data_IF_726901728090
#
_entry.id   IF_726901728090
#
_cell.length_a   1.000
_cell.length_b   1.000
_cell.length_c   1.000
_cell.angle_alpha   90.00
_cell.angle_beta   90.00
_cell.angle_gamma   90.00
#
_symmetry.space_group_name_H-M   'P 1'
#
loop_
_entity.id
_entity.type
_entity.pdbx_description
1 polymer ?
#
# COMPACT_ATOMS: atom_id res chain seq x y z
N UNK A 1 48.73 57.64 26.84
CA UNK A 1 48.60 56.80 25.66
C UNK A 1 48.25 55.33 26.07
N UNK A 2 46.89 55.44 25.44
CA UNK A 2 45.81 53.77 25.21
C UNK A 2 46.36 52.71 26.39
N UNK A 3 45.78 52.48 27.54
CA UNK A 3 44.88 51.08 27.84
C UNK A 3 44.25 50.59 26.36
N UNK A 4 44.55 49.46 26.11
CA UNK A 4 43.94 48.81 25.40
C UNK A 4 42.93 47.66 25.58
N UNK A 5 41.84 47.87 26.07
CA UNK A 5 41.03 47.25 26.25
C UNK A 5 40.28 45.87 25.41
N UNK A 6 40.86 44.47 25.44
CA UNK A 6 40.87 43.14 25.27
C UNK A 6 39.14 42.89 25.59
N UNK A 7 38.05 43.15 24.55
CA UNK A 7 37.10 42.28 24.61
C UNK A 7 36.84 41.12 25.10
N UNK A 8 36.33 40.54 25.64
CA UNK A 8 35.28 39.06 26.04
C UNK A 8 34.87 38.93 24.98
N UNK A 9 35.11 38.42 24.33
CA UNK A 9 34.49 37.42 23.05
C UNK A 9 33.51 36.91 23.72
N UNK A 10 32.16 36.74 23.85
CA UNK A 10 31.11 35.40 24.00
C UNK A 10 31.56 34.51 23.02
N UNK A 11 31.53 33.23 23.99
CA UNK A 11 31.73 31.64 23.62
C UNK A 11 30.20 31.46 22.39
N UNK A 12 30.44 30.68 21.27
CA UNK A 12 28.73 30.31 20.39
C UNK A 12 27.94 29.65 21.23
N UNK A 13 27.26 29.97 21.30
CA UNK A 13 26.10 28.95 21.60
C UNK A 13 26.22 27.40 20.77
N UNK A 14 26.82 26.34 21.19
CA UNK A 14 26.71 25.04 20.56
C UNK A 14 25.71 24.71 20.42
N UNK A 15 25.08 24.31 19.23
CA UNK A 15 24.20 24.01 18.33
C UNK A 15 23.45 22.51 18.90
N UNK A 16 22.85 22.55 19.67
CA UNK A 16 22.31 21.32 20.42
C UNK A 16 21.65 20.43 19.53
N UNK A 17 22.06 19.83 18.94
CA UNK A 17 21.79 18.16 18.23
C UNK A 17 20.63 18.22 18.97
N UNK A 18 18.96 18.28 17.88
CA UNK A 18 17.99 17.37 18.36
C UNK A 18 18.57 15.61 19.00
N UNK A 19 17.80 16.07 20.79
CA UNK A 19 18.03 14.90 21.10
C UNK A 19 16.62 14.06 20.94
N UNK A 20 17.94 12.81 20.76
CA UNK A 20 16.88 11.56 20.10
C UNK A 20 15.70 11.28 20.91
N UNK A 21 14.58 11.39 20.77
CA UNK A 21 13.49 11.24 21.79
C UNK A 21 13.54 9.49 22.08
N UNK A 22 13.22 9.16 23.53
CA UNK A 22 13.67 7.32 23.87
C UNK A 22 12.52 6.65 23.09
N UNK A 23 11.67 6.83 22.45
CA UNK A 23 10.34 6.55 21.92
C UNK A 23 10.33 6.35 20.19
N UNK A 24 11.32 7.04 19.71
CA UNK A 24 11.75 7.60 18.27
C UNK A 24 11.85 6.13 17.72
N UNK A 25 12.32 5.02 17.77
CA UNK A 25 13.08 3.48 17.45
C UNK A 25 11.63 2.17 18.11
N UNK A 26 10.76 2.61 18.13
CA UNK A 26 9.80 1.16 18.82
C UNK A 26 9.57 0.45 17.88
N UNK A 27 10.28 -0.90 18.52
CA UNK A 27 9.59 -2.06 17.53
C UNK A 27 7.89 -2.30 17.60
N UNK A 28 7.21 -2.82 16.70
CA UNK A 28 5.84 -3.65 16.75
C UNK A 28 5.68 -4.35 17.72
N UNK A 29 4.82 -4.68 18.15
CA UNK A 29 4.33 -5.62 19.35
C UNK A 29 3.17 -5.93 18.81
N UNK A 30 2.33 -5.49 18.15
CA UNK A 30 0.60 -6.23 18.31
C UNK A 30 1.13 -6.20 16.40
N UNK A 31 0.28 -7.53 16.19
CA UNK A 31 0.57 -7.88 14.52
C UNK A 31 -0.91 -8.14 13.97
N UNK A 32 -1.75 -7.51 13.11
CA UNK A 32 -2.95 -7.83 12.70
C UNK A 32 -2.53 -7.96 10.97
N UNK A 33 -3.09 -9.00 10.28
CA UNK A 33 -3.33 -8.73 9.02
C UNK A 33 -4.10 -7.83 8.19
N UNK A 34 -3.54 -7.55 7.27
CA UNK A 34 -4.52 -6.32 6.55
C UNK A 34 -4.48 -7.29 5.01
N UNK A 35 -5.96 -7.37 4.66
CA UNK A 35 -6.39 -7.95 3.35
C UNK A 35 -6.34 -6.44 2.23
N UNK A 36 -5.88 -5.99 1.52
CA UNK A 36 -6.02 -5.20 0.40
C UNK A 36 -6.57 -5.97 -0.96
N UNK A 37 -7.69 -5.37 -0.93
CA UNK A 37 -8.71 -5.64 -2.54
C UNK A 37 -8.01 -5.65 -3.41
N UNK A 38 -8.76 -6.08 -4.24
CA UNK A 38 -8.20 -6.38 -5.72
C UNK A 38 -8.83 -5.03 -6.33
N UNK A 39 -8.38 -4.39 -6.65
CA UNK A 39 -8.62 -3.12 -7.75
C UNK A 39 -8.29 -2.76 -9.12
N UNK A 40 -9.15 -2.01 -10.21
CA UNK A 40 -8.75 -2.24 -11.68
C UNK A 40 -7.32 -1.54 -11.71
N UNK A 41 -6.47 -1.85 -13.06
CA UNK A 41 -5.68 -1.42 -13.66
C UNK A 41 -5.51 0.27 -13.15
N UNK A 42 -4.11 0.80 -12.64
CA UNK A 42 -4.37 2.09 -12.58
C UNK A 42 -3.14 3.14 -13.55
N UNK A 43 -2.96 3.82 -14.59
CA UNK A 43 -2.13 4.43 -14.81
C UNK A 43 -0.86 4.21 -14.12
N UNK A 44 -0.95 5.23 -12.88
CA UNK A 44 -0.15 5.59 -11.95
C UNK A 44 0.59 4.26 -11.42
N UNK A 45 -0.01 3.52 -10.48
CA UNK A 45 0.44 2.25 -9.96
C UNK A 45 0.47 0.78 -10.57
N UNK A 46 -0.13 1.10 -11.88
CA UNK A 46 -0.62 -0.41 -12.73
C UNK A 46 -1.29 -1.30 -11.59
N UNK A 47 -1.46 -2.61 -12.53
CA UNK A 47 -2.38 -3.46 -11.53
C UNK A 47 -1.68 -3.72 -10.29
N UNK A 48 -2.78 -3.56 -9.89
CA UNK A 48 -3.46 -3.87 -7.99
C UNK A 48 -4.42 -5.40 -7.83
N UNK A 49 -3.65 -6.22 -7.94
CA UNK A 49 -3.73 -7.33 -7.38
C UNK A 49 -4.38 -7.64 -5.76
N UNK A 50 -5.32 -8.91 -5.55
CA UNK A 50 -5.51 -8.93 -4.30
C UNK A 50 -3.84 -9.06 -3.89
N UNK A 51 -3.50 -8.34 -2.36
CA UNK A 51 -2.59 -8.23 -1.41
C UNK A 51 -3.02 -8.46 -0.11
N UNK A 52 -2.44 -9.37 0.64
CA UNK A 52 -2.01 -9.37 2.02
C UNK A 52 -0.45 -8.81 2.71
N UNK A 53 -0.98 -7.88 4.05
CA UNK A 53 -0.01 -7.09 4.36
C UNK A 53 0.03 -7.03 6.10
N UNK A 54 1.02 -7.17 6.60
CA UNK A 54 1.09 -7.22 7.84
C UNK A 54 1.02 -5.49 8.27
N UNK A 55 -0.16 -5.03 9.70
CA UNK A 55 0.21 -4.22 10.48
C UNK A 55 0.70 -4.32 11.78
N UNK A 56 2.07 -3.78 11.78
CA UNK A 56 2.06 -3.76 13.33
C UNK A 56 2.06 -2.49 14.41
N UNK A 57 1.45 -2.86 15.11
CA UNK A 57 1.27 -1.81 16.33
C UNK A 57 1.73 -1.68 18.01
N UNK A 58 2.40 -0.83 18.00
CA UNK A 58 3.15 0.02 19.39
C UNK A 58 2.69 1.24 19.94
N UNK A 59 2.34 0.94 21.31
CA UNK A 59 1.94 2.02 22.01
C UNK A 59 2.89 2.41 23.14
N UNK A 60 3.20 3.21 23.80
CA UNK A 60 3.89 4.07 24.64
C UNK A 60 2.75 5.05 25.66
N UNK A 61 3.05 5.55 26.58
CA UNK A 61 2.24 6.56 27.24
C UNK A 61 3.17 6.57 28.86
N UNK A 62 3.35 8.00 28.99
CA UNK A 62 3.76 8.68 30.61
C UNK A 62 3.07 9.61 30.76
N UNK A 63 3.69 10.46 31.80
CA UNK A 63 2.69 12.08 32.41
C UNK A 63 2.57 12.59 31.15
N UNK A 64 3.92 12.83 30.06
CA UNK A 64 4.11 13.84 29.40
C UNK A 64 4.30 13.41 27.84
N UNK A 65 4.06 12.54 27.72
CA UNK A 65 3.54 12.11 26.32
C UNK A 65 3.20 10.79 26.33
N UNK A 66 2.08 10.51 24.97
CA UNK A 66 1.67 9.62 24.91
C UNK A 66 2.49 9.12 22.90
N UNK A 67 2.26 7.91 22.44
CA UNK A 67 3.14 7.75 21.38
C UNK A 67 1.98 6.36 20.99
N UNK A 68 1.63 6.44 19.34
CA UNK A 68 0.88 5.49 18.62
C UNK A 68 2.13 5.17 17.24
N UNK A 69 2.88 4.32 17.41
CA UNK A 69 3.25 3.70 15.62
C UNK A 69 2.73 2.53 14.94
N UNK A 70 2.25 2.81 13.94
CA UNK A 70 1.64 2.08 13.22
C UNK A 70 2.46 2.31 12.15
N UNK A 71 2.95 0.41 11.48
CA UNK A 71 3.98 0.02 10.39
C UNK A 71 3.19 -1.17 9.68
N UNK A 72 3.65 -0.77 8.16
CA UNK A 72 2.89 -1.91 7.61
C UNK A 72 4.18 -2.48 6.48
N UNK A 73 4.22 -3.87 7.02
CA UNK A 73 4.92 -4.72 5.46
C UNK A 73 4.18 -4.96 4.86
N UNK A 74 5.38 -5.64 3.66
CA UNK A 74 4.83 -5.67 2.55
C UNK A 74 5.43 -6.96 1.99
N UNK A 75 4.77 -8.26 2.27
CA UNK A 75 5.61 -9.54 1.78
C UNK A 75 6.76 -9.54 0.74
N UNK A 76 7.78 -9.90 0.80
CA UNK A 76 8.31 -10.24 -0.64
C UNK A 76 9.20 -8.60 -0.93
N UNK A 77 9.38 -7.48 0.29
CA UNK A 77 9.51 -6.39 -0.30
C UNK A 77 10.27 -5.64 0.84
N UNK A 78 11.54 -5.07 0.32
CA UNK A 78 12.51 -4.01 1.26
C UNK A 78 12.25 -2.66 1.16
N UNK A 79 11.62 -1.99 2.08
CA UNK A 79 10.83 -0.36 2.12
C UNK A 79 12.46 0.08 3.01
N UNK A 80 12.08 1.06 2.66
CA UNK A 80 12.74 2.27 3.64
C UNK A 80 12.20 2.40 5.06
N UNK A 81 13.00 2.90 5.94
CA UNK A 81 12.02 2.39 7.40
C UNK A 81 10.94 3.56 7.49
N UNK A 82 11.05 4.57 6.85
CA UNK A 82 9.89 5.81 6.91
C UNK A 82 9.12 6.07 5.72
N UNK A 83 8.98 4.66 5.19
CA UNK A 83 7.58 4.37 4.56
C UNK A 83 6.74 3.26 5.20
N UNK A 84 5.44 3.39 4.91
CA UNK A 84 4.28 2.44 5.56
C UNK A 84 4.64 3.09 7.21
N UNK A 85 5.20 3.85 7.67
CA UNK A 85 4.89 3.93 9.10
C UNK A 85 4.04 5.49 9.11
N UNK A 86 3.10 5.35 10.11
CA UNK A 86 2.93 6.33 10.77
C UNK A 86 3.00 6.35 12.11
N UNK A 87 3.27 7.99 12.49
CA UNK A 87 3.09 8.36 14.42
C UNK A 87 2.23 9.02 14.36
N UNK A 88 1.88 8.39 15.46
CA UNK A 88 0.67 9.77 16.55
C UNK A 88 1.74 9.95 17.93
N UNK A 89 1.88 11.10 18.28
CA UNK A 89 2.62 11.72 19.25
C UNK A 89 1.39 12.62 19.27
N UNK A 90 0.68 12.50 21.41
CA UNK A 90 0.22 13.50 21.86
C UNK A 90 1.36 14.11 22.87
N UNK A 91 1.08 15.22 23.13
CA UNK A 91 1.98 16.21 24.32
C UNK A 91 0.81 16.24 25.04
N UNK A 92 0.67 16.35 26.69
CA UNK A 92 -0.17 15.96 27.46
C UNK A 92 0.11 17.82 28.46
N UNK A 93 1.54 18.18 27.97
CA UNK A 93 1.95 19.66 28.56
C UNK A 93 1.13 20.85 27.69
N UNK A 94 1.33 20.33 26.36
CA UNK A 94 0.91 21.35 25.46
C UNK A 94 -0.71 21.17 25.12
N UNK A 95 -1.13 19.79 25.60
CA UNK A 95 -2.60 19.49 24.98
C UNK A 95 -2.28 19.27 23.05
N UNK A 96 -1.32 19.15 22.76
CA UNK A 96 -1.19 19.15 21.39
C UNK A 96 -1.46 17.12 20.97
N UNK A 97 -1.64 17.15 19.75
CA UNK A 97 -1.34 15.49 18.68
C UNK A 97 -0.90 16.37 17.38
N UNK A 98 0.23 15.47 17.06
CA UNK A 98 1.02 15.33 15.94
C UNK A 98 0.40 14.09 15.00
N UNK A 99 0.42 14.41 13.66
CA UNK A 99 -0.18 12.98 13.29
C UNK A 99 1.48 13.45 12.08
N UNK A 100 1.79 12.05 11.84
CA UNK A 100 3.09 11.93 11.08
C UNK A 100 4.55 12.45 11.65
N UNK A 101 5.38 11.66 10.66
CA UNK A 101 6.97 12.14 11.36
C UNK A 101 7.14 13.37 10.66
N UNK A 102 8.22 13.84 10.68
CA UNK A 102 8.79 15.29 10.49
C UNK A 102 9.10 15.43 9.18
N UNK A 103 9.56 13.67 8.77
CA UNK A 103 9.64 13.26 7.13
C UNK A 103 9.26 13.01 6.73
N UNK A 104 7.49 13.37 6.51
CA UNK A 104 6.35 13.14 5.77
C UNK A 104 5.63 12.03 6.17
N UNK A 105 5.08 11.51 5.38
CA UNK A 105 3.78 10.08 5.04
C UNK A 105 4.26 9.55 3.56
N UNK A 106 4.50 8.55 3.69
CA UNK A 106 4.32 7.83 2.17
C UNK A 106 3.76 6.33 2.81
N UNK A 107 2.95 5.62 1.67
CA UNK A 107 2.77 4.57 1.58
C UNK A 107 2.98 3.54 0.54
N UNK A 108 3.00 2.69 0.67
CA UNK A 108 3.57 1.27 -0.69
C UNK A 108 2.59 0.03 -0.16
N UNK A 109 1.97 -0.29 -1.04
CA UNK A 109 1.14 -0.29 -2.19
C UNK A 109 0.31 1.87 -2.79
N UNK A 110 1.15 1.93 -3.22
CA UNK A 110 0.37 3.38 -3.67
C UNK A 110 -1.13 3.04 -3.97
N UNK A 111 -2.02 3.78 -3.77
CA UNK A 111 -3.40 4.19 -4.25
C UNK A 111 -4.29 2.71 -3.77
N UNK A 112 -4.24 2.49 -3.23
CA UNK A 112 -5.33 1.13 -1.98
C UNK A 112 -5.31 1.23 -0.86
N UNK A 113 -5.39 2.62 -0.97
CA UNK A 113 -6.66 3.15 0.95
C UNK A 113 -5.68 3.04 2.08
N UNK A 114 -4.64 2.44 1.76
CA UNK A 114 -3.62 2.01 2.75
C UNK A 114 -3.29 3.36 3.17
N UNK A 115 -2.88 4.61 2.70
CA UNK A 115 -2.53 5.86 4.05
C UNK A 115 -4.15 6.48 4.60
N UNK A 116 -4.85 6.28 4.23
CA UNK A 116 -6.29 6.93 4.56
C UNK A 116 -6.82 5.69 5.97
N UNK A 117 -6.51 4.24 5.63
CA UNK A 117 -6.40 3.37 7.01
C UNK A 117 -5.73 3.53 8.23
N UNK A 118 -4.39 3.89 8.12
CA UNK A 118 -3.19 4.14 8.40
C UNK A 118 -3.68 5.12 9.73
N UNK A 119 -3.82 6.69 8.52
CA UNK A 119 -4.09 7.97 9.66
C UNK A 119 -5.51 7.72 10.18
N UNK A 120 -6.99 6.86 9.42
CA UNK A 120 -7.97 6.81 10.80
C UNK A 120 -7.51 5.73 11.71
N UNK A 121 -6.73 5.12 11.87
CA UNK A 121 -6.81 4.26 12.76
C UNK A 121 -5.28 5.35 13.93
N UNK A 122 -4.91 6.21 13.35
CA UNK A 122 -4.14 6.97 14.47
C UNK A 122 -5.54 8.17 14.45
N UNK A 123 -6.16 8.63 14.09
CA UNK A 123 -7.37 9.39 14.68
C UNK A 123 -8.37 8.42 15.66
N UNK A 124 -8.58 7.92 14.98
CA UNK A 124 -9.40 5.93 16.05
C UNK A 124 -8.36 6.38 17.61
N UNK A 125 -7.52 6.14 17.92
CA UNK A 125 -6.54 6.13 19.02
C UNK A 125 -6.69 7.23 19.50
N UNK A 126 -6.34 8.80 19.06
CA UNK A 126 -5.95 9.89 19.89
C UNK A 126 -7.57 10.17 20.24
N UNK A 127 -8.57 10.13 19.34
CA UNK A 127 -9.99 10.26 19.58
C UNK A 127 -10.27 9.49 21.34
N UNK A 128 -10.12 8.18 20.99
CA UNK A 128 -10.36 7.51 22.42
C UNK A 128 -9.91 8.17 23.82
N UNK A 129 -8.71 9.09 23.73
CA UNK A 129 -8.41 9.52 25.04
C UNK A 129 -7.41 10.85 25.16
N UNK A 130 -7.82 11.28 23.48
CA UNK A 130 -7.26 12.81 23.43
C UNK A 130 -7.65 13.80 22.68
N UNK A 131 -9.39 13.62 22.38
CA UNK A 131 -10.47 13.96 21.77
C UNK A 131 -10.17 15.57 21.62
N UNK A 132 -10.25 16.07 23.14
CA UNK A 132 -10.26 17.37 23.17
C UNK A 132 -8.98 18.57 22.98
N UNK A 133 -7.70 17.67 22.65
CA UNK A 133 -6.57 18.48 22.37
C UNK A 133 -6.66 18.80 20.95
N UNK A 134 -5.42 19.72 20.98
CA UNK A 134 -5.74 20.47 19.83
C UNK A 134 -4.78 19.79 18.57
N UNK A 135 -4.60 19.59 17.34
CA UNK A 135 -3.92 18.74 16.39
C UNK A 135 -2.68 19.89 16.06
N UNK A 136 -1.62 19.26 15.86
CA UNK A 136 -0.64 20.37 15.16
C UNK A 136 -0.29 20.44 13.52
N UNK A 137 -1.10 21.93 13.39
CA UNK A 137 -0.65 21.83 12.10
C UNK A 137 0.59 21.73 11.71
N UNK A 138 0.52 20.92 10.41
CA UNK A 138 2.27 21.52 9.92
C UNK A 138 2.29 21.77 8.03
N UNK A 139 3.71 22.32 8.04
CA UNK A 139 3.87 22.36 6.91
C UNK A 139 3.73 21.46 5.99
N UNK A 140 3.47 21.53 4.58
CA UNK A 140 3.61 20.22 3.66
C UNK A 140 4.51 21.15 2.44
N UNK A 141 5.37 19.71 2.58
CA UNK A 141 6.49 19.77 1.42
C UNK A 141 6.46 19.77 0.18
N UNK A 142 6.74 20.87 -0.82
CA UNK A 142 6.62 20.95 -2.31
C UNK A 142 6.93 19.22 -2.68
N UNK A 143 8.34 19.03 -2.04
CA UNK A 143 9.38 18.09 -2.24
C UNK A 143 8.24 16.66 -2.74
N UNK A 144 7.11 16.30 -1.95
CA UNK A 144 6.36 15.21 -1.99
C UNK A 144 5.34 15.55 -3.25
N UNK A 145 5.14 16.53 -3.63
CA UNK A 145 4.21 16.39 -4.73
C UNK A 145 5.04 17.46 -6.08
N UNK A 146 5.44 16.34 -6.69
CA UNK A 146 6.19 16.65 -8.28
C UNK A 146 5.77 17.46 -9.09
N UNK A 147 4.09 16.67 -9.42
CA UNK A 147 3.10 16.78 -9.99
C UNK A 147 1.79 18.04 -9.44
N UNK A 148 0.89 18.24 -10.42
CA UNK A 148 -0.49 18.22 -10.20
C UNK A 148 -1.31 17.29 -9.48
N UNK A 149 -0.95 16.06 -10.32
CA UNK A 149 -2.37 15.08 -9.64
C UNK A 149 -1.80 14.47 -8.42
N UNK A 150 -0.29 14.62 -8.26
CA UNK A 150 -0.03 14.16 -6.37
C UNK A 150 0.02 14.96 -5.70
N UNK A 151 -0.09 16.43 -5.92
CA UNK A 151 -1.20 17.30 -5.14
C UNK A 151 -2.60 17.07 -4.94
N UNK A 152 -3.31 16.60 -5.71
CA UNK A 152 -4.71 16.58 -5.63
C UNK A 152 -4.96 15.01 -4.83
N UNK A 153 -4.13 14.13 -5.09
CA UNK A 153 -4.37 13.14 -4.58
C UNK A 153 -3.78 12.89 -2.84
N UNK A 154 -2.75 13.81 -2.23
CA UNK A 154 -2.87 14.16 -1.03
C UNK A 154 -3.15 15.27 -0.39
N UNK A 155 -3.84 16.37 -1.39
CA UNK A 155 -4.70 16.90 -0.63
C UNK A 155 -6.05 16.44 -0.51
N UNK A 156 -6.88 15.51 -1.76
CA UNK A 156 -8.05 14.41 -1.05
C UNK A 156 -7.79 13.76 0.00
N UNK A 157 -6.62 13.66 0.00
CA UNK A 157 -6.22 12.41 1.50
C UNK A 157 -6.55 13.25 2.58
N UNK A 158 -5.85 13.97 2.99
CA UNK A 158 -5.86 14.72 3.89
C UNK A 158 -7.41 15.23 4.16
N UNK A 159 -7.84 15.85 3.47
CA UNK A 159 -9.52 17.22 3.49
C UNK A 159 -10.11 15.23 3.42
N UNK A 160 -10.46 14.10 3.26
CA UNK A 160 -11.08 13.18 3.31
C UNK A 160 -10.86 12.60 4.84
N UNK A 161 -9.85 13.09 5.72
CA UNK A 161 -9.63 12.68 7.28
C UNK A 161 -10.01 13.87 7.83
N UNK A 162 -11.05 15.00 7.36
CA UNK A 162 -11.04 16.40 8.06
C UNK A 162 -10.24 17.77 8.04
N UNK A 163 -9.03 16.95 7.73
CA UNK A 163 -7.85 18.17 7.81
C UNK A 163 -8.02 19.48 6.38
N UNK A 164 -8.40 20.87 6.94
CA UNK A 164 -8.05 21.63 5.98
C UNK A 164 -6.87 21.57 5.42
N UNK A 165 -6.42 22.08 4.15
CA UNK A 165 -5.23 22.34 3.27
C UNK A 165 -5.52 23.92 2.80
N UNK A 166 -4.68 24.88 3.20
CA UNK A 166 -4.91 25.76 2.56
C UNK A 166 -3.57 26.01 2.26
N UNK A 167 -3.12 27.19 1.38
CA UNK A 167 -2.00 27.40 0.45
C UNK A 167 -1.85 29.05 0.60
N UNK A 168 -0.64 29.02 1.32
CA UNK A 168 -0.24 30.06 1.22
C UNK A 168 0.35 31.19 0.15
N UNK A 169 0.43 30.84 -1.14
CA UNK A 169 0.75 31.62 -2.48
C UNK A 169 -0.41 30.75 -3.69
N UNK A 170 -0.19 32.04 -4.59
CA UNK A 170 -1.32 31.86 -5.72
C UNK A 170 -0.24 30.61 -6.54
N UNK A 171 1.20 30.36 -6.65
CA UNK A 171 1.69 29.28 -7.21
C UNK A 171 1.30 28.36 -6.38
N UNK A 172 0.81 27.61 -5.61
CA UNK A 172 0.71 26.45 -4.77
C UNK A 172 2.03 25.36 -4.09
N UNK A 173 2.92 26.50 -3.70
CA UNK A 173 4.33 26.17 -3.80
C UNK A 173 3.86 25.88 -2.08
N UNK A 174 3.78 26.65 -1.00
CA UNK A 174 3.80 26.50 0.00
C UNK A 174 1.98 26.06 0.61
N UNK A 175 1.59 25.01 0.99
CA UNK A 175 0.91 24.58 1.42
C UNK A 175 1.04 24.12 3.51
N UNK A 176 -0.24 24.13 4.09
CA UNK A 176 0.27 23.83 5.38
C UNK A 176 -1.15 23.29 5.71
N UNK A 177 -1.62 22.03 6.36
CA UNK A 177 -2.46 21.54 6.91
C UNK A 177 -2.85 22.20 8.35
N UNK A 178 -4.18 22.00 8.44
CA UNK A 178 -4.16 22.67 10.08
C UNK A 178 -6.25 21.87 10.52
N UNK A 179 -6.42 22.04 11.41
CA UNK A 179 -7.31 21.05 12.03
C UNK A 179 -7.57 22.02 13.47
N UNK A 180 -9.03 21.91 14.06
CA UNK A 180 -9.06 22.75 15.07
C UNK A 180 -8.72 21.69 16.34
N UNK A 181 -9.62 20.35 16.57
CA UNK A 181 -9.26 19.20 17.55
C UNK A 181 -9.16 18.20 17.16
N UNK A 182 -9.18 17.18 17.89
CA UNK A 182 -8.96 15.79 17.79
C UNK A 182 -10.37 14.92 17.27
N UNK A 183 -11.28 15.76 17.86
CA UNK A 183 -12.81 15.46 17.94
C UNK A 183 -12.99 15.86 16.30
N UNK A 184 -12.72 16.52 15.24
CA UNK A 184 -13.45 17.26 14.37
C UNK A 184 -12.89 16.56 12.89
N UNK A 185 -11.58 15.51 13.67
CA UNK A 185 -11.19 14.27 12.61
C UNK A 185 -11.78 13.10 12.52
N UNK A 186 -12.61 12.84 11.24
CA UNK A 186 -12.89 11.08 10.95
C UNK A 186 -11.90 10.50 11.28
N UNK A 187 -12.68 9.23 11.64
CA UNK A 187 -11.94 8.03 11.81
C UNK A 187 -12.56 6.92 10.77
N UNK A 188 -12.92 6.73 9.64
CA UNK A 188 -13.34 6.41 8.93
C UNK A 188 -12.38 5.70 7.38
N UNK A 189 -12.37 5.12 6.92
CA UNK A 189 -11.55 4.47 6.00
C UNK A 189 -12.83 3.43 5.14
N UNK A 190 -12.18 2.91 3.89
CA UNK A 190 -13.11 2.47 2.84
C UNK A 190 -12.10 1.03 3.14
N UNK A 191 -14.00 0.52 3.74
CA UNK A 191 -13.89 -1.05 4.24
C UNK A 191 -13.44 -2.50 3.45
N UNK A 192 -13.94 -1.68 2.20
CA UNK A 192 -13.61 -2.92 0.55
C UNK A 192 -12.62 -2.80 0.28
N UNK A 193 -11.58 -1.58 0.38
CA UNK A 193 -10.34 -1.53 0.42
C UNK A 193 -9.58 -2.21 0.83
N UNK A 194 -9.35 -1.32 2.12
CA UNK A 194 -8.73 -2.32 3.38
C UNK A 194 -9.08 -2.74 4.39
N UNK A 195 -9.31 -4.03 4.43
CA UNK A 195 -10.23 -5.28 5.63
C UNK A 195 -8.68 -5.33 6.95
N UNK A 196 -9.25 -5.81 8.19
CA UNK A 196 -8.43 -6.47 9.60
C UNK A 196 -8.69 -7.79 8.81
N UNK A 197 -8.02 -8.38 8.62
CA UNK A 197 -8.67 -10.01 8.64
C UNK A 197 -8.30 -10.81 10.11
N UNK A 198 -9.53 -10.88 10.97
CA UNK A 198 -9.21 -12.22 12.29
C UNK A 198 -8.50 -13.12 11.65
N UNK A 199 -7.40 -13.95 13.00
CA UNK A 199 -6.84 -15.00 12.49
C UNK A 199 -7.42 -16.41 11.96
N UNK A 200 -8.84 -16.48 12.60
CA UNK A 200 -9.42 -17.47 12.01
C UNK A 200 -10.28 -17.13 10.30
N UNK A 201 -10.31 -16.20 10.34
CA UNK A 201 -10.41 -16.02 8.99
C UNK A 201 -10.01 -15.84 8.08
N UNK A 202 -8.49 -15.67 8.26
CA UNK A 202 -7.61 -15.62 7.50
C UNK A 202 -7.13 -17.20 7.30
N UNK A 203 -7.37 -18.01 8.25
CA UNK A 203 -7.30 -19.57 8.53
C UNK A 203 -8.30 -20.48 7.26
N UNK A 204 -9.69 -19.59 7.58
CA UNK A 204 -10.65 -20.37 6.55
C UNK A 204 -10.20 -19.76 5.19
N UNK A 205 -9.66 -18.65 4.92
CA UNK A 205 -9.43 -18.27 3.67
C UNK A 205 -8.51 -19.02 2.98
N UNK A 206 -7.20 -19.38 3.78
CA UNK A 206 -6.40 -20.02 2.81
C UNK A 206 -6.56 -21.75 2.82
N UNK A 207 -7.47 -22.11 4.03
CA UNK A 207 -8.42 -23.40 3.41
C UNK A 207 -8.82 -23.70 2.20
N UNK A 208 -10.23 -22.41 1.96
CA UNK A 208 -10.62 -22.05 0.63
C UNK A 208 -9.65 -22.28 -0.21
N UNK A 209 -8.52 -21.60 -0.39
CA UNK A 209 -7.50 -21.02 -1.18
C UNK A 209 -6.88 -22.59 -1.87
N UNK A 210 -6.95 -23.30 -0.37
CA UNK A 210 -6.28 -24.57 -1.07
C UNK A 210 -7.05 -25.89 -1.83
N UNK A 211 -8.51 -25.98 -1.71
CA UNK A 211 -9.50 -26.51 -2.04
C UNK A 211 -9.55 -25.86 -3.50
N UNK A 212 -9.86 -24.64 -3.44
CA UNK A 212 -9.50 -24.32 -5.09
C UNK A 212 -8.72 -24.16 -5.92
N UNK A 213 -7.56 -24.54 -5.09
CA UNK A 213 -6.37 -24.67 -6.19
C UNK A 213 -6.53 -26.23 -6.42
N UNK A 214 -6.85 -27.29 -5.65
CA UNK A 214 -6.73 -28.55 -6.04
C UNK A 214 -8.49 -28.95 -6.79
N UNK A 215 -9.60 -27.84 -6.73
CA UNK A 215 -10.23 -28.43 -8.18
C UNK A 215 -10.02 -27.44 -9.38
N UNK A 216 -8.65 -26.62 -9.00
CA UNK A 216 -9.05 -25.91 -10.98
C UNK A 216 -7.72 -27.48 -10.93
N UNK A 217 -6.91 -27.50 -10.41
CA UNK A 217 -5.71 -28.88 -11.03
C UNK A 217 -6.16 -30.03 -11.30
N UNK A 218 -7.57 -30.19 -10.43
CA UNK A 218 -7.98 -30.98 -11.39
C UNK A 218 -8.98 -31.31 -12.76
N UNK A 219 -9.57 -29.76 -13.16
CA UNK A 219 -10.07 -29.31 -14.45
C UNK A 219 -9.06 -29.10 -15.80
N UNK A 220 -7.56 -28.51 -14.77
CA UNK A 220 -6.68 -28.37 -15.71
C UNK A 220 -6.33 -29.88 -16.61
N UNK A 221 -6.28 -31.14 -15.44
CA UNK A 221 -6.07 -32.25 -15.84
C UNK A 221 -7.01 -32.90 -17.03
N UNK A 222 -8.12 -32.46 -16.52
CA UNK A 222 -9.45 -32.75 -17.57
C UNK A 222 -8.73 -32.30 -18.86
N UNK A 223 -8.84 -31.03 -19.28
CA UNK A 223 -9.06 -30.50 -19.98
C UNK A 223 -7.33 -30.68 -20.66
N UNK A 224 -6.60 -31.32 -20.16
CA UNK A 224 -5.26 -31.70 -21.10
C UNK A 224 -5.53 -33.12 -21.03
N UNK A 225 -6.56 -34.13 -20.71
CA UNK A 225 -6.60 -34.97 -21.08
C UNK A 225 -7.26 -35.23 -22.75
N UNK A 226 -8.20 -34.06 -22.84
CA UNK A 226 -9.08 -33.63 -23.71
C UNK A 226 -8.51 -33.37 -24.68
N UNK A 227 -7.30 -32.45 -24.90
CA UNK A 227 -6.07 -32.36 -25.64
C UNK A 227 -5.99 -33.29 -26.63
N UNK A 228 -5.25 -34.16 -25.34
CA UNK A 228 -4.24 -35.34 -25.81
C UNK A 228 -5.35 -36.18 -26.91
N UNK A 229 -6.25 -36.26 -26.57
CA UNK A 229 -7.91 -37.22 -27.44
C UNK A 229 -7.94 -36.68 -28.78
N UNK A 230 -8.58 -35.25 -28.57
CA UNK A 230 -8.25 -34.68 -30.03
C UNK A 230 -7.30 -34.51 -30.72
N UNK A 231 -5.65 -34.28 -30.25
CA UNK A 231 -4.73 -34.64 -30.82
C UNK A 231 -4.38 -36.11 -31.41
N UNK A 232 -5.12 -37.07 -30.93
CA UNK A 232 -4.74 -38.48 -31.18
C UNK A 232 -5.69 -38.72 -32.48
N UNK A 233 -7.14 -38.11 -31.91
CA UNK A 233 -8.09 -38.30 -33.60
C UNK A 233 -7.77 -37.51 -34.76
N UNK A 234 -7.36 -36.15 -34.67
CA UNK A 234 -7.04 -35.26 -35.39
C UNK A 234 -5.79 -36.07 -35.87
N UNK A 235 -4.69 -36.94 -35.36
CA UNK A 235 -3.45 -37.69 -36.04
C UNK A 235 -4.03 -38.52 -37.02
N UNK A 236 -4.97 -39.43 -36.12
CA UNK A 236 -5.64 -40.46 -36.83
C UNK A 236 -6.68 -40.01 -38.53
N UNK A 237 -7.08 -38.90 -38.33
CA UNK A 237 -8.17 -38.30 -39.23
C UNK A 237 -7.13 -37.87 -40.30
N UNK A 238 -5.68 -37.06 -40.02
CA UNK A 238 -4.91 -37.14 -41.29
C UNK A 238 -4.06 -38.18 -41.61
N UNK A 239 -4.11 -39.11 -40.95
CA UNK A 239 -3.95 -40.38 -41.58
C UNK A 239 -4.96 -40.81 -42.66
N UNK A 240 -6.08 -41.07 -42.18
CA UNK A 240 -7.22 -41.66 -42.58
C UNK A 240 -7.39 -41.07 -44.20
N UNK A 241 -6.93 -39.88 -44.00
CA UNK A 241 -7.31 -38.99 -45.70
C UNK A 241 -6.15 -38.96 -46.37
N UNK A 242 -4.47 -39.18 -45.55
CA UNK A 242 -3.79 -39.67 -46.45
C UNK A 242 -3.67 -40.80 -47.02
N UNK A 243 -4.32 -41.46 -46.47
CA UNK A 243 -4.19 -43.03 -47.25
C UNK A 243 -5.34 -42.77 -48.45
N UNK A 244 -6.64 -42.22 -48.41
CA UNK A 244 -8.06 -41.83 -48.93
C UNK A 244 -7.28 -40.83 -49.75
N UNK A 245 -6.39 -39.96 -49.82
CA UNK A 245 -5.59 -39.20 -51.22
C UNK A 245 -4.78 -40.65 -51.83
N UNK A 246 -3.77 -41.35 -51.44
CA UNK A 246 -2.91 -42.06 -52.50
C UNK A 246 -3.94 -43.14 -52.76
N UNK A 247 -4.91 -43.38 -52.23
CA UNK A 247 -5.58 -44.68 -53.34
C UNK A 247 -6.52 -44.17 -54.35
N UNK A 248 -6.71 -42.93 -53.91
CA UNK A 248 -7.64 -42.24 -54.91
C UNK A 248 -6.69 -41.79 -56.18
N UNK A 249 -5.16 -41.58 -56.00
CA UNK A 249 -4.21 -41.18 -57.31
C UNK A 249 -3.97 -42.59 -57.59
N UNK A 250 -3.98 -43.43 -56.67
CA UNK A 250 -3.38 -45.09 -57.51
C UNK A 250 -4.92 -45.25 -58.69
N UNK A 251 -6.21 -45.15 -57.98
CA UNK A 251 -7.16 -45.66 -58.81
C UNK A 251 -7.16 -44.92 -59.83
N UNK A 252 -7.27 -43.65 -59.96
CA UNK A 252 -6.87 -42.69 -61.07
C UNK A 252 -5.63 -42.67 -62.29
N UNK A 253 -4.65 -43.09 -61.84
CA UNK A 253 -3.91 -43.92 -62.31
C UNK A 253 -4.04 -45.24 -63.12
N UNK A 254 -4.19 -46.41 -62.18
CA UNK A 254 -4.72 -47.12 -62.97
C UNK A 254 -6.14 -47.21 -64.23
N UNK A 255 -7.06 -46.25 -63.78
CA UNK A 255 -7.87 -46.13 -64.48
C UNK A 255 -7.41 -45.04 -66.57
N UNK A 256 -5.88 -44.41 -66.18
CA UNK A 256 -5.61 -43.73 -67.24
C UNK A 256 -4.58 -44.91 -67.75
N UNK A 257 -3.93 -46.03 -67.37
CA UNK A 257 -3.28 -47.38 -67.94
C UNK A 257 -4.35 -47.47 -68.51
N UNK A 258 -5.51 -48.12 -68.29
CA UNK A 258 -6.73 -48.91 -69.29
C UNK A 258 -7.15 -48.48 -70.04
N UNK A 259 -7.37 -46.81 -69.99
CA UNK A 259 -7.98 -46.04 -71.10
C UNK A 259 -6.93 -45.87 -71.85
N UNK A 260 -5.69 -46.17 -72.03
CA UNK A 260 -4.79 -45.77 -72.82
C UNK A 260 -3.91 -47.14 -73.64
N UNK A 261 -4.87 -48.20 -72.90
CA UNK A 261 -3.98 -49.64 -74.02
C UNK A 261 -5.45 -49.86 -74.62
#
# INVERSE_FOLDING_TARGET
MTEAEQSAAAAPEENAAPRVHPWSELAPEHYRLLRLAPLPTDRTTGARPLRFVQLGRVERHNAEQSVLRLTVQVPGQVLRKEVNLLEVWADHRSKEVRFGADSGFATEPLNRGLGRFLLAQGVAWAKKKFSHYRVEGGALAFKDTPNEESRQRRDHFLRAQGFDVVYEDTRLLKARYRVGRVSELYDDWHKDKVQIVPLLEAGSMLEQADHNLASQSNEIRRLEQRIETFRRDDSSLRFTIACLTVFAVFQAGLLIWIATH
#
